data_IF_250034117946
#
_entry.id   IF_250034117946
#
_cell.length_a   1.000
_cell.length_b   1.000
_cell.length_c   1.000
_cell.angle_alpha   90.00
_cell.angle_beta   90.00
_cell.angle_gamma   90.00
#
_symmetry.space_group_name_H-M   'P 1'
#
loop_
_entity.id
_entity.type
_entity.pdbx_description
1 polymer ?
#
# COMPACT_ATOMS: atom_id res chain seq x y z
N UNK A 1 -0.14 14.98 -19.10
CA UNK A 1 0.15 13.81 -18.36
C UNK A 1 0.39 14.21 -16.75
N UNK A 2 0.75 15.81 -16.52
CA UNK A 2 0.95 16.20 -15.21
C UNK A 2 -0.64 16.55 -14.85
N UNK A 3 -1.32 17.02 -15.47
CA UNK A 3 -2.97 17.81 -14.81
C UNK A 3 -3.52 16.22 -14.51
N UNK A 4 -3.51 15.23 -15.53
CA UNK A 4 -4.25 13.39 -14.97
C UNK A 4 -3.64 13.04 -13.42
N UNK A 5 -2.32 13.24 -13.56
CA UNK A 5 -1.37 12.95 -11.93
C UNK A 5 -1.89 14.01 -11.13
N UNK A 6 -2.30 14.82 -11.26
CA UNK A 6 -2.85 15.84 -10.07
C UNK A 6 -4.29 15.40 -9.64
N UNK A 7 -5.40 14.89 -10.32
CA UNK A 7 -6.86 14.28 -10.79
C UNK A 7 -6.89 13.38 -9.79
N UNK A 8 -5.70 12.45 -9.87
CA UNK A 8 -5.32 10.79 -9.54
C UNK A 8 -4.66 11.21 -8.48
N UNK A 9 -3.77 12.18 -7.87
CA UNK A 9 -3.68 12.13 -6.68
C UNK A 9 -4.37 12.96 -5.14
N UNK A 10 -5.13 13.30 -5.96
CA UNK A 10 -6.48 13.81 -5.15
C UNK A 10 -7.71 13.01 -5.08
N UNK A 11 -6.93 11.25 -5.52
CA UNK A 11 -7.79 10.26 -5.13
C UNK A 11 -7.51 10.12 -3.83
N UNK A 12 -9.11 9.82 -2.60
CA UNK A 12 -9.16 9.80 -1.79
C UNK A 12 -8.31 8.20 -0.79
N UNK A 13 -8.37 7.55 -2.00
CA UNK A 13 -7.11 6.18 -1.01
C UNK A 13 -5.41 6.82 -0.83
N UNK A 14 -5.69 8.14 -1.65
CA UNK A 14 -3.89 8.17 -1.74
C UNK A 14 -3.13 7.86 -1.08
N UNK A 15 -3.29 9.11 0.49
CA UNK A 15 -2.81 8.92 1.69
C UNK A 15 -2.53 7.39 2.15
N UNK A 16 -3.84 6.77 2.07
CA UNK A 16 -3.82 5.06 2.96
C UNK A 16 -2.95 4.22 1.99
N UNK A 17 -2.53 4.40 1.06
CA UNK A 17 -1.84 3.96 -0.07
C UNK A 17 -0.31 4.28 0.27
N UNK A 18 -0.19 5.52 0.59
CA UNK A 18 1.43 5.68 1.08
C UNK A 18 1.94 5.78 1.97
N UNK A 19 0.78 5.37 2.85
CA UNK A 19 0.49 5.69 4.59
C UNK A 19 1.11 3.74 4.80
N UNK A 20 0.69 3.07 3.96
CA UNK A 20 0.85 1.37 4.04
C UNK A 20 2.14 1.09 3.23
N UNK A 21 2.54 1.70 2.29
CA UNK A 21 3.79 1.67 1.18
C UNK A 21 5.17 1.57 2.39
N UNK A 22 4.75 3.01 3.24
CA UNK A 22 5.93 3.31 3.82
C UNK A 22 6.20 2.77 5.51
N UNK A 23 5.07 2.12 6.21
CA UNK A 23 4.71 1.07 6.72
C UNK A 23 5.43 -0.15 6.39
N UNK A 24 5.44 -0.58 5.19
CA UNK A 24 5.66 -2.10 4.57
C UNK A 24 7.31 -2.06 4.28
N UNK A 25 7.53 -0.71 4.28
CA UNK A 25 9.03 -0.33 4.23
C UNK A 25 9.98 -0.30 5.50
N UNK A 26 8.98 0.31 6.69
CA UNK A 26 9.57 0.49 7.79
C UNK A 26 9.44 -1.25 8.64
N UNK A 27 8.54 -2.06 8.05
CA UNK A 27 9.10 -3.20 8.73
C UNK A 27 9.54 -4.12 8.09
N UNK A 28 9.64 -3.93 6.83
CA UNK A 28 10.75 -4.78 6.36
C UNK A 28 11.99 -4.76 6.40
N UNK A 29 12.51 -2.82 6.75
CA UNK A 29 13.70 -2.81 6.85
C UNK A 29 14.18 -3.54 8.84
N UNK A 30 13.03 -3.15 9.19
CA UNK A 30 13.40 -3.77 10.74
C UNK A 30 13.47 -5.44 11.16
N UNK A 31 12.76 -5.71 10.02
CA UNK A 31 13.08 -7.70 9.68
C UNK A 31 14.47 -7.67 9.34
N UNK A 32 14.99 -6.71 8.10
CA UNK A 32 16.58 -7.07 8.08
C UNK A 32 17.54 -6.82 9.16
N UNK A 33 17.08 -5.68 10.22
CA UNK A 33 18.03 -5.51 11.06
C UNK A 33 18.11 -6.15 12.61
N UNK A 34 16.39 -7.02 12.65
CA UNK A 34 16.27 -7.70 13.99
C UNK A 34 16.29 -9.05 13.80
N UNK A 35 15.53 -9.63 12.73
CA UNK A 35 15.51 -10.92 12.35
C UNK A 35 16.61 -11.55 11.75
N UNK A 36 17.59 -10.83 10.78
CA UNK A 36 18.25 -11.05 9.99
C UNK A 36 17.86 -11.60 8.27
N UNK A 37 16.43 -11.14 8.37
CA UNK A 37 15.69 -11.13 6.79
C UNK A 37 16.58 -10.67 5.76
N UNK A 38 16.37 -11.55 4.42
CA UNK A 38 16.84 -10.49 2.76
C UNK A 38 15.53 -9.64 2.55
N UNK A 39 16.08 -8.83 2.33
CA UNK A 39 15.15 -7.64 1.48
C UNK A 39 14.79 -8.08 0.29
N UNK A 40 13.87 -8.60 -0.34
CA UNK A 40 13.24 -8.86 -1.40
C UNK A 40 12.32 -7.44 -2.10
N UNK A 41 11.85 -7.37 -2.97
CA UNK A 41 11.26 -6.13 -3.46
C UNK A 41 9.63 -7.17 -3.42
N UNK A 42 9.68 -8.65 -3.37
CA UNK A 42 8.35 -9.21 -3.90
C UNK A 42 7.49 -9.63 -2.73
N UNK A 43 8.68 -9.74 -1.56
CA UNK A 43 8.42 -9.71 0.39
C UNK A 43 7.42 -8.73 0.81
N UNK A 44 8.21 -7.31 -0.23
CA UNK A 44 7.56 -6.52 0.68
C UNK A 44 6.28 -5.84 -0.07
N UNK A 45 6.24 -6.41 -1.50
CA UNK A 45 4.74 -6.28 -2.12
C UNK A 45 3.86 -6.92 -1.71
N UNK A 46 4.18 -8.27 -1.25
CA UNK A 46 3.28 -9.32 -0.82
C UNK A 46 2.66 -8.33 0.85
N UNK A 47 3.80 -7.69 1.77
CA UNK A 47 3.05 -7.41 2.90
C UNK A 47 2.88 -5.91 2.94
N UNK A 48 2.95 -5.41 1.59
CA UNK A 48 2.07 -4.27 1.51
C UNK A 48 0.65 -4.31 1.15
N UNK A 49 -0.01 -5.61 0.34
CA UNK A 49 -0.95 -5.98 -0.68
C UNK A 49 -1.64 -6.69 0.65
N UNK A 50 -0.73 -7.34 1.58
CA UNK A 50 -1.81 -7.77 2.85
C UNK A 50 -2.41 -6.39 3.90
N UNK A 51 -1.87 -5.43 4.17
CA UNK A 51 -1.70 -4.45 4.59
C UNK A 51 -3.15 -3.75 4.16
N UNK A 52 -3.01 -3.50 3.07
CA UNK A 52 -4.13 -2.71 2.32
C UNK A 52 -5.44 -3.68 2.29
N UNK A 53 -5.24 -4.62 2.04
CA UNK A 53 -6.31 -6.10 2.44
C UNK A 53 -6.95 -5.61 3.70
N UNK A 54 -6.26 -5.21 4.59
CA UNK A 54 -6.47 -5.26 6.27
C UNK A 54 -7.55 -3.86 6.27
N UNK A 55 -6.63 -3.11 5.53
CA UNK A 55 -7.55 -1.79 5.92
C UNK A 55 -8.84 -1.62 4.90
N UNK A 56 -9.00 -2.61 4.06
CA UNK A 56 -10.51 -2.95 3.05
C UNK A 56 -11.14 -3.51 3.91
N UNK A 57 -11.11 -4.31 4.83
CA UNK A 57 -12.15 -4.59 5.72
C UNK A 57 -12.59 -3.73 6.85
N UNK A 58 -12.17 -2.48 7.26
CA UNK A 58 -12.56 -1.44 7.95
C UNK A 58 -12.71 -0.53 6.66
N UNK A 59 -12.32 -0.19 5.70
CA UNK A 59 -12.53 0.95 5.03
C UNK A 59 -14.34 1.30 4.81
N UNK A 60 -14.76 2.79 4.47
CA UNK A 60 -16.07 2.97 3.92
C UNK A 60 -16.63 1.98 2.63
N UNK A 61 -17.40 1.55 1.98
CA UNK A 61 -17.72 0.99 0.79
C UNK A 61 -17.41 1.99 -0.42
N UNK A 62 -17.33 3.16 -0.31
CA UNK A 62 -16.60 3.74 -1.63
C UNK A 62 -14.96 3.53 -1.30
N UNK A 63 -14.19 4.13 -0.64
CA UNK A 63 -12.95 3.52 -0.17
C UNK A 63 -12.51 2.24 -0.48
N UNK A 64 -13.61 1.25 -0.32
CA UNK A 64 -13.17 -0.11 -0.62
C UNK A 64 -12.91 -0.17 -1.64
N UNK A 65 -14.19 -0.46 -2.53
CA UNK A 65 -13.73 -0.50 -4.50
C UNK A 65 -12.76 0.08 -4.99
N UNK A 66 -12.10 1.31 -4.54
CA UNK A 66 -10.78 2.09 -4.68
C UNK A 66 -10.06 1.05 -4.49
N UNK A 67 -9.71 0.92 -3.47
CA UNK A 67 -8.52 0.25 -2.79
C UNK A 67 -8.21 -1.19 -3.33
N UNK A 68 -9.54 -2.33 -3.81
CA UNK A 68 -9.62 -2.88 -4.46
C UNK A 68 -9.21 -3.37 -6.15
N UNK A 69 -9.82 -1.73 -6.55
CA UNK A 69 -9.58 -1.83 -8.05
C UNK A 69 -8.14 -1.51 -7.83
N UNK A 70 -7.47 -0.88 -6.79
CA UNK A 70 -6.25 -0.37 -7.08
C UNK A 70 -5.37 -1.59 -6.90
N UNK A 71 -5.72 -2.39 -5.91
CA UNK A 71 -4.51 -3.63 -5.54
C UNK A 71 -4.82 -4.33 -7.50
N UNK A 72 -5.59 -4.66 -7.84
CA UNK A 72 -6.00 -4.95 -9.00
C UNK A 72 -5.42 -4.95 -10.12
N UNK A 73 -4.85 -3.55 -9.76
CA UNK A 73 -3.72 -2.90 -10.53
C UNK A 73 -2.23 -3.26 -10.59
N UNK A 74 -1.71 -3.53 -9.30
CA UNK A 74 -0.54 -4.05 -9.07
C UNK A 74 0.06 -5.29 -9.38
#
# INVERSE_FOLDING_TARGET
MVLTSRSDFSSCIFREVIILAAWSIWSNRNNITFDGKTLYFAAWRAHFTSEVNLVTLRAKPEIKERLKSFLSSL
#
